data_IF_591559360004
#
_entry.id   IF_591559360004
#
_cell.length_a   1.000
_cell.length_b   1.000
_cell.length_c   1.000
_cell.angle_alpha   90.00
_cell.angle_beta   90.00
_cell.angle_gamma   90.00
#
_symmetry.space_group_name_H-M   'P 1'
#
loop_
_entity.id
_entity.type
_entity.pdbx_description
1 polymer ?
#
# COMPACT_ATOMS: atom_id res chain seq x y z
N UNK A 1 -34.66 -4.73 3.04
CA UNK A 1 -34.12 -4.80 2.04
C UNK A 1 -33.15 -3.66 1.51
N UNK A 2 -31.57 -3.88 1.14
CA UNK A 2 -30.71 -3.18 2.13
C UNK A 2 -30.74 -2.20 1.05
N UNK A 3 -30.80 -0.72 0.90
CA UNK A 3 -30.93 0.24 0.02
C UNK A 3 -30.02 2.04 0.21
N UNK A 4 -29.59 1.95 1.42
CA UNK A 4 -28.92 2.91 1.50
C UNK A 4 -27.31 2.50 2.42
N UNK A 5 -25.93 2.94 1.71
CA UNK A 5 -25.05 2.83 1.73
C UNK A 5 -24.44 3.97 2.64
N UNK A 6 -23.79 4.21 3.48
CA UNK A 6 -22.53 4.63 3.98
C UNK A 6 -21.45 4.57 3.77
N UNK A 7 -20.53 5.71 3.09
CA UNK A 7 -18.75 4.67 3.42
C UNK A 7 -18.09 5.94 3.59
N UNK A 8 -17.46 5.81 4.45
CA UNK A 8 -16.50 6.46 5.42
C UNK A 8 -14.98 6.56 4.57
N UNK A 9 -14.37 7.50 4.14
CA UNK A 9 -13.65 7.76 3.67
C UNK A 9 -13.79 7.42 2.03
N UNK A 10 -12.97 8.61 1.23
CA UNK A 10 -13.06 8.49 -0.71
C UNK A 10 -11.99 8.34 -0.89
N UNK A 11 -10.84 7.49 -0.50
CA UNK A 11 -9.38 7.62 -0.89
C UNK A 11 -9.55 6.64 -1.65
N UNK A 12 -8.40 5.45 -2.06
CA UNK A 12 -8.36 4.60 -3.00
C UNK A 12 -9.15 3.48 -2.93
N UNK A 13 -9.75 3.04 -1.64
CA UNK A 13 -10.61 1.82 -1.69
C UNK A 13 -11.86 2.79 -1.69
N UNK A 14 -12.44 3.84 -0.60
CA UNK A 14 -14.00 4.03 -0.39
C UNK A 14 -14.21 4.48 -1.58
N UNK A 15 -14.00 5.15 -2.28
CA UNK A 15 -13.98 6.19 -3.68
C UNK A 15 -14.74 5.18 -4.61
N UNK A 16 -13.73 4.10 -4.99
CA UNK A 16 -14.32 2.86 -6.10
C UNK A 16 -15.49 2.09 -5.80
N UNK A 17 -15.44 1.43 -3.81
CA UNK A 17 -16.31 0.84 -3.16
C UNK A 17 -17.53 1.81 -3.74
N UNK A 18 -18.17 2.95 -2.99
CA UNK A 18 -19.27 3.61 -3.29
C UNK A 18 -19.26 4.11 -4.56
N UNK A 19 -18.69 4.23 -5.68
CA UNK A 19 -19.02 4.23 -7.04
C UNK A 19 -19.62 3.00 -7.78
N UNK A 20 -18.57 2.09 -7.07
CA UNK A 20 -19.40 0.46 -7.36
C UNK A 20 -21.02 0.47 -7.14
N UNK A 21 -21.09 0.51 -5.90
CA UNK A 21 -22.28 0.25 -5.37
C UNK A 21 -23.15 0.85 -5.86
N UNK A 22 -23.13 2.57 -6.22
CA UNK A 22 -23.75 3.29 -6.57
C UNK A 22 -24.36 2.93 -8.02
N UNK A 23 -23.44 2.30 -8.60
CA UNK A 23 -23.90 1.68 -10.02
C UNK A 23 -24.23 0.50 -9.80
N UNK A 24 -24.50 -0.21 -8.99
CA UNK A 24 -25.58 -1.18 -8.81
C UNK A 24 -26.80 -1.02 -8.44
N UNK A 25 -27.36 0.44 -8.00
CA UNK A 25 -28.26 0.91 -7.52
C UNK A 25 -28.71 1.00 -6.18
N UNK A 26 -27.58 1.03 -4.90
CA UNK A 26 -27.77 1.66 -4.07
C UNK A 26 -27.57 2.85 -3.85
N UNK A 27 -28.33 3.84 -2.87
CA UNK A 27 -27.93 5.15 -2.18
C UNK A 27 -27.27 5.05 -1.74
N UNK A 28 -25.82 6.13 -2.76
CA UNK A 28 -24.45 5.82 -1.77
C UNK A 28 -24.36 7.60 -1.23
N UNK A 29 -24.14 7.48 -0.13
CA UNK A 29 -23.80 8.64 0.65
C UNK A 29 -21.94 8.20 0.67
N UNK A 30 -21.14 9.39 0.40
CA UNK A 30 -20.05 9.09 0.14
C UNK A 30 -19.42 10.21 1.66
N UNK A 31 -18.43 9.71 2.34
CA UNK A 31 -18.33 10.92 3.83
C UNK A 31 -16.50 10.63 3.24
N UNK A 32 -15.97 12.61 3.53
CA UNK A 32 -14.77 12.47 3.75
C UNK A 32 -14.76 14.14 4.60
N UNK A 33 -13.81 14.10 5.17
CA UNK A 33 -13.42 15.14 5.96
C UNK A 33 -12.91 16.32 4.95
N UNK A 34 -12.27 16.35 3.62
CA UNK A 34 -11.54 17.60 2.81
C UNK A 34 -12.60 17.73 1.84
N UNK A 35 -12.98 18.98 2.69
CA UNK A 35 -14.16 19.92 1.82
C UNK A 35 -14.11 19.77 -0.26
N UNK A 36 -12.60 19.93 -0.54
CA UNK A 36 -12.36 19.86 -1.61
C UNK A 36 -12.71 18.78 -2.63
N UNK A 37 -12.19 17.27 -1.61
CA UNK A 37 -12.71 15.62 -2.18
C UNK A 37 -14.20 15.63 -2.53
N UNK A 38 -14.91 16.60 -1.41
CA UNK A 38 -16.26 16.41 -1.17
C UNK A 38 -16.99 16.96 -2.59
N UNK A 39 -16.54 18.01 -3.18
CA UNK A 39 -16.70 19.25 -4.15
C UNK A 39 -16.32 19.03 -5.62
N UNK A 40 -15.24 18.12 -5.30
CA UNK A 40 -14.59 17.05 -6.95
C UNK A 40 -15.68 16.11 -6.90
N UNK A 41 -16.15 15.05 -6.27
CA UNK A 41 -16.57 14.24 -6.65
C UNK A 41 -18.04 14.51 -6.56
N UNK A 42 -18.87 15.34 -6.49
CA UNK A 42 -20.18 16.06 -5.99
C UNK A 42 -19.85 16.44 -7.56
N UNK A 43 -18.81 17.09 -8.42
CA UNK A 43 -18.93 16.93 -9.70
C UNK A 43 -18.71 16.38 -10.67
N UNK A 44 -19.06 14.79 -10.44
CA UNK A 44 -18.70 13.49 -10.91
C UNK A 44 -17.69 13.31 -11.29
N UNK A 45 -16.10 14.00 -10.65
CA UNK A 45 -14.72 14.29 -11.17
C UNK A 45 -14.09 13.39 -10.01
N UNK A 46 -12.98 12.59 -10.17
CA UNK A 46 -11.95 12.04 -9.14
C UNK A 46 -10.90 12.87 -8.52
N UNK A 47 -10.27 12.24 -7.53
CA UNK A 47 -9.28 13.00 -6.57
C UNK A 47 -7.72 11.75 -6.84
N UNK A 48 -8.20 11.29 -7.66
CA UNK A 48 -7.14 9.82 -7.49
C UNK A 48 -7.11 9.88 -8.89
N UNK A 49 -5.75 8.88 -9.46
CA UNK A 49 -5.37 8.44 -10.20
C UNK A 49 -5.98 6.59 -9.92
N UNK A 50 -7.35 6.09 -11.25
CA UNK A 50 -7.61 4.81 -10.69
C UNK A 50 -8.27 4.59 -12.68
N UNK A 51 -7.79 3.74 -13.16
CA UNK A 51 -8.47 3.24 -14.50
C UNK A 51 -10.13 3.08 -14.63
N UNK A 52 -11.09 3.60 -15.33
CA UNK A 52 -12.40 3.54 -15.72
C UNK A 52 -12.78 4.40 -14.29
N UNK A 53 -12.43 4.46 -13.34
CA UNK A 53 -13.12 5.33 -12.18
C UNK A 53 -13.59 6.60 -12.20
N UNK A 54 -13.12 7.22 -13.09
CA UNK A 54 -13.82 8.70 -13.56
C UNK A 54 -15.04 8.97 -14.14
N UNK A 55 -15.51 7.26 -15.36
CA UNK A 55 -16.96 7.06 -16.00
C UNK A 55 -17.44 6.75 -14.56
N UNK A 56 -17.16 5.96 -13.90
CA UNK A 56 -17.79 5.18 -12.59
C UNK A 56 -18.49 5.93 -11.68
N UNK A 57 -17.84 6.96 -11.59
CA UNK A 57 -18.14 8.45 -10.26
C UNK A 57 -19.14 9.10 -11.06
N UNK A 58 -18.44 9.20 -12.34
CA UNK A 58 -19.30 10.33 -12.92
C UNK A 58 -21.03 9.98 -13.44
N UNK A 59 -20.86 8.63 -14.19
CA UNK A 59 -22.04 7.65 -13.75
C UNK A 59 -22.93 7.64 -12.70
N UNK A 60 -22.42 7.47 -11.41
CA UNK A 60 -23.25 7.47 -10.04
C UNK A 60 -23.28 8.62 -9.48
N UNK A 61 -22.53 9.94 -10.19
CA UNK A 61 -23.04 11.33 -9.29
C UNK A 61 -24.48 11.57 -10.48
N UNK A 62 -23.94 11.11 -11.40
CA UNK A 62 -25.15 12.20 -12.91
C UNK A 62 -26.67 10.79 -12.74
N UNK A 63 -26.92 9.81 -11.92
CA UNK A 63 -27.38 8.84 -11.53
C UNK A 63 -28.60 9.55 -10.73
N UNK A 64 -28.08 10.09 -9.61
CA UNK A 64 -28.19 10.50 -8.19
C UNK A 64 -28.46 9.71 -7.09
N UNK A 65 -27.23 8.45 -7.57
CA UNK A 65 -27.18 7.11 -6.27
C UNK A 65 -25.87 7.82 -5.43
N UNK A 66 -24.70 8.58 -5.90
CA UNK A 66 -23.64 8.76 -5.03
C UNK A 66 -23.63 10.39 -4.85
N UNK A 67 -23.56 10.63 -3.49
CA UNK A 67 -23.47 11.52 -3.27
C UNK A 67 -22.14 11.86 -1.77
N UNK A 68 -21.41 12.47 -2.11
CA UNK A 68 -20.43 13.16 -0.99
C UNK A 68 -20.90 14.41 -0.14
N UNK A 69 -20.07 14.17 1.29
CA UNK A 69 -20.32 14.94 2.12
C UNK A 69 -19.58 15.26 3.27
N UNK A 70 -19.26 15.82 4.40
CA UNK A 70 -18.65 16.13 4.99
C UNK A 70 -18.94 15.11 6.36
N UNK A 71 -20.42 14.38 6.52
CA UNK A 71 -20.94 14.29 7.39
C UNK A 71 -22.20 12.92 7.18
N UNK A 72 -21.87 12.16 7.88
CA UNK A 72 -22.69 11.01 7.40
C UNK A 72 -24.00 11.18 7.32
N UNK A 73 -25.03 10.07 7.51
CA UNK A 73 -26.37 9.91 7.26
C UNK A 73 -26.86 8.60 7.21
N UNK A 74 -28.03 8.54 7.59
CA UNK A 74 -29.02 7.22 7.89
C UNK A 74 -28.65 6.43 6.76
N UNK A 75 -28.05 5.13 7.07
CA UNK A 75 -27.54 3.86 5.67
C UNK A 75 -28.29 2.87 6.74
N UNK A 76 -28.35 1.52 5.89
CA UNK A 76 -28.66 0.62 6.54
C UNK A 76 -27.45 -0.29 6.50
N UNK A 77 -26.17 0.06 5.59
CA UNK A 77 -24.94 -0.15 5.63
C UNK A 77 -24.18 0.48 5.94
N UNK A 78 -22.66 0.73 7.16
CA UNK A 78 -21.82 1.80 6.76
C UNK A 78 -20.39 0.97 6.98
N UNK A 79 -19.74 1.53 5.51
CA UNK A 79 -18.15 1.33 5.71
C UNK A 79 -17.39 1.61 5.96
N UNK A 80 -16.32 1.66 6.56
CA UNK A 80 -15.00 2.21 7.32
C UNK A 80 -13.81 1.77 6.51
N UNK A 81 -13.17 3.18 5.93
CA UNK A 81 -12.43 2.87 4.58
C UNK A 81 -11.67 4.23 4.83
N UNK A 82 -11.40 4.09 5.85
CA UNK A 82 -10.14 5.71 6.08
C UNK A 82 -8.60 5.30 6.75
N UNK A 83 -7.81 5.47 6.50
CA UNK A 83 -6.48 5.57 6.77
C UNK A 83 -6.09 4.62 8.07
N UNK A 84 -5.08 4.18 7.93
CA UNK A 84 -4.78 3.37 9.73
C UNK A 84 -3.12 3.53 9.37
N UNK A 85 -2.49 4.89 9.41
CA UNK A 85 -1.25 4.74 9.50
C UNK A 85 -0.19 4.42 10.61
N UNK A 86 0.74 4.24 10.95
CA UNK A 86 1.47 4.39 12.23
C UNK A 86 2.11 5.68 12.61
N UNK A 87 2.35 5.81 13.70
CA UNK A 87 3.13 6.64 14.48
C UNK A 87 4.68 6.50 14.81
N UNK A 88 5.35 7.33 15.63
CA UNK A 88 7.11 6.99 15.90
C UNK A 88 6.58 5.88 16.65
N UNK A 89 7.87 4.84 15.96
CA UNK A 89 8.06 3.07 16.86
C UNK A 89 7.01 2.80 16.04
N UNK A 90 6.53 2.72 14.74
CA UNK A 90 5.33 1.51 14.14
C UNK A 90 4.56 1.40 15.03
N UNK A 91 3.96 2.46 16.07
CA UNK A 91 2.37 2.04 16.82
C UNK A 91 1.42 2.43 15.81
N UNK A 92 0.13 1.58 15.88
CA UNK A 92 -0.55 1.58 14.56
C UNK A 92 -1.66 3.60 15.70
N UNK A 93 -2.05 4.11 14.28
CA UNK A 93 -2.85 5.02 14.74
C UNK A 93 -4.40 4.43 14.02
N UNK A 94 -4.95 4.32 14.89
CA UNK A 94 -6.39 4.04 14.49
C UNK A 94 -7.54 5.21 15.06
N UNK A 95 -7.20 6.85 15.41
CA UNK A 95 -7.67 7.39 15.72
C UNK A 95 -8.56 7.82 14.31
N UNK A 96 -8.29 7.78 13.13
CA UNK A 96 -9.12 7.92 12.26
C UNK A 96 -10.52 6.56 11.93
N UNK A 97 -10.29 5.42 12.65
CA UNK A 97 -11.23 4.38 12.91
C UNK A 97 -12.22 5.16 13.70
N UNK A 98 -11.33 5.50 15.18
CA UNK A 98 -12.20 5.75 16.29
C UNK A 98 -13.10 7.40 15.64
N UNK A 99 -12.50 8.23 15.35
CA UNK A 99 -13.50 9.01 14.39
C UNK A 99 -14.62 9.26 13.74
N UNK A 100 -14.30 7.82 12.74
CA UNK A 100 -15.46 7.53 12.03
C UNK A 100 -16.56 6.83 12.51
N UNK A 101 -15.59 5.81 13.50
CA UNK A 101 -16.82 4.99 14.26
C UNK A 101 -18.00 6.04 14.92
N UNK A 102 -17.50 7.25 15.85
CA UNK A 102 -17.91 8.13 16.84
C UNK A 102 -19.29 8.72 16.07
N UNK A 103 -18.85 9.39 14.55
CA UNK A 103 -19.63 9.80 13.67
C UNK A 103 -20.84 9.45 13.76
N UNK A 104 -20.37 7.99 12.82
CA UNK A 104 -22.06 6.85 12.54
C UNK A 104 -22.41 6.84 13.63
N UNK A 105 -22.25 6.84 14.90
CA UNK A 105 -22.86 6.28 15.85
C UNK A 105 -24.68 7.02 16.39
N UNK A 106 -24.30 8.30 16.18
CA UNK A 106 -25.96 8.85 16.07
C UNK A 106 -27.17 7.91 14.71
N UNK A 107 -26.14 7.81 13.76
CA UNK A 107 -27.14 7.25 12.86
C UNK A 107 -27.43 6.00 12.88
N UNK A 108 -26.67 4.97 13.39
CA UNK A 108 -26.37 3.54 13.54
C UNK A 108 -28.17 3.42 14.01
N UNK A 109 -28.70 2.13 13.46
CA UNK A 109 -30.19 1.70 14.08
C UNK A 109 -30.06 0.11 14.20
N UNK A 110 -31.34 -0.63 14.58
CA UNK A 110 -31.43 -1.55 14.28
C UNK A 110 -31.23 -2.47 13.55
N UNK A 111 -30.52 -3.34 13.05
CA UNK A 111 -30.42 -4.42 11.72
C UNK A 111 -29.42 -4.21 11.02
N UNK A 112 -28.62 -2.47 11.47
CA UNK A 112 -27.68 -2.02 10.27
C UNK A 112 -26.77 -3.20 10.12
N UNK A 113 -25.88 -2.98 9.46
CA UNK A 113 -24.46 -3.49 9.38
C UNK A 113 -23.49 -2.37 9.22
N UNK A 114 -22.71 -2.87 10.34
CA UNK A 114 -21.41 -1.92 10.00
C UNK A 114 -19.73 -2.62 9.86
N UNK A 115 -18.93 -1.95 8.92
CA UNK A 115 -17.72 -2.98 8.40
C UNK A 115 -16.78 -2.19 8.64
N UNK A 116 -15.76 -2.93 8.71
CA UNK A 116 -14.22 -2.79 8.21
C UNK A 116 -13.57 -2.83 7.53
N UNK A 117 -13.60 -2.06 6.31
CA UNK A 117 -12.71 -2.76 4.98
C UNK A 117 -11.01 -2.02 5.42
N UNK A 118 -10.88 -1.05 6.09
CA UNK A 118 -9.60 -0.27 6.23
C UNK A 118 -8.30 -1.48 6.87
N UNK A 119 -7.71 -1.99 6.42
CA UNK A 119 -6.25 -2.68 7.20
C UNK A 119 -5.97 -2.57 8.87
N UNK A 120 -6.09 -3.26 9.56
CA UNK A 120 -6.24 -2.35 11.16
C UNK A 120 -5.48 -3.82 11.76
N UNK A 121 -4.97 -3.44 13.12
CA UNK A 121 -4.67 -4.77 14.15
C UNK A 121 -5.84 -5.57 14.25
N UNK A 122 -5.20 -6.41 14.67
CA UNK A 122 -5.89 -7.43 14.97
C UNK A 122 -6.67 -6.65 16.63
N UNK A 123 -8.03 -6.93 16.49
CA UNK A 123 -8.71 -6.24 17.48
C UNK A 123 -9.61 -5.12 17.19
N UNK A 124 -9.46 -4.77 16.26
CA UNK A 124 -9.42 -3.30 15.71
C UNK A 124 -11.02 -3.12 15.41
N UNK A 125 -11.91 -4.45 15.46
CA UNK A 125 -13.06 -4.31 14.92
C UNK A 125 -14.21 -4.43 16.40
N UNK A 126 -13.49 -5.35 17.29
CA UNK A 126 -14.06 -5.51 18.61
C UNK A 126 -14.03 -3.76 19.18
N UNK A 127 -13.23 -2.93 19.00
CA UNK A 127 -12.79 -1.73 19.45
C UNK A 127 -13.79 -0.85 18.90
N UNK A 128 -14.59 -0.75 17.54
CA UNK A 128 -15.48 -0.66 17.09
C UNK A 128 -16.76 -1.03 17.63
N UNK A 129 -16.77 -2.04 17.97
CA UNK A 129 -17.72 -2.53 18.66
C UNK A 129 -17.81 -1.72 20.34
N UNK A 130 -17.04 -1.59 20.55
CA UNK A 130 -17.17 -1.04 22.16
C UNK A 130 -17.63 0.79 22.03
N UNK A 131 -16.35 1.22 20.62
CA UNK A 131 -16.93 2.49 20.45
C UNK A 131 -18.20 2.46 20.42
N UNK A 132 -19.07 1.92 19.51
CA UNK A 132 -20.60 2.21 19.39
C UNK A 132 -21.35 2.30 20.23
N UNK A 133 -21.07 0.77 21.47
CA UNK A 133 -21.50 0.76 22.53
C UNK A 133 -21.31 2.37 23.76
N UNK A 134 -20.39 2.58 23.88
CA UNK A 134 -20.05 3.98 24.29
C UNK A 134 -20.94 5.07 24.14
N UNK A 135 -21.13 4.86 22.77
CA UNK A 135 -21.85 6.02 22.20
C UNK A 135 -23.20 5.75 22.38
N UNK A 136 -23.64 5.00 22.78
CA UNK A 136 -25.21 4.12 23.18
C UNK A 136 -25.78 3.16 22.16
N UNK A 137 -25.28 2.62 21.63
CA UNK A 137 -25.56 1.80 20.48
C UNK A 137 -26.10 0.33 20.91
N UNK A 138 -26.82 -0.09 20.65
CA UNK A 138 -27.70 -1.21 21.41
C UNK A 138 -27.12 -2.42 19.83
N UNK A 139 -25.77 -2.84 20.59
CA UNK A 139 -24.60 -3.62 19.72
C UNK A 139 -25.40 -5.02 19.55
N UNK A 140 -25.42 -5.40 20.43
CA UNK A 140 -26.76 -6.63 19.98
C UNK A 140 -27.41 -6.80 18.95
N UNK A 141 -28.09 -5.97 18.59
CA UNK A 141 -29.02 -5.79 17.65
C UNK A 141 -28.56 -5.19 16.43
N UNK A 142 -26.93 -5.12 16.12
CA UNK A 142 -26.61 -4.83 14.94
C UNK A 142 -25.76 -5.45 14.39
N UNK A 143 -25.17 -5.39 13.11
CA UNK A 143 -24.15 -6.45 12.61
C UNK A 143 -22.76 -5.61 12.14
N UNK A 144 -21.41 -6.49 13.64
CA UNK A 144 -20.20 -5.50 12.78
C UNK A 144 -19.17 -6.80 12.56
N UNK A 145 -18.48 -6.25 11.08
CA UNK A 145 -17.52 -7.02 10.63
C UNK A 145 -16.79 -6.16 10.07
N UNK A 146 -15.56 -7.25 9.94
CA UNK A 146 -14.33 -7.03 9.09
C UNK A 146 -14.43 -7.62 7.98
N UNK A 147 -14.20 -6.19 6.63
CA UNK A 147 -13.82 -7.08 5.33
C UNK A 147 -12.71 -6.48 5.25
N UNK A 148 -11.20 -7.06 5.02
CA UNK A 148 -10.70 -6.41 4.19
C UNK A 148 -9.92 -6.26 2.65
N UNK A 149 -9.62 -5.19 2.17
CA UNK A 149 -9.46 -4.85 0.78
C UNK A 149 -8.40 -5.36 0.36
N UNK A 150 -7.94 -6.31 -0.56
CA UNK A 150 -7.01 -6.96 -1.09
C UNK A 150 -6.91 -6.54 -2.84
N UNK A 151 -6.84 -5.39 -3.07
CA UNK A 151 -6.80 -4.70 -4.77
C UNK A 151 -5.77 -4.26 -4.96
N UNK A 152 -5.16 -4.23 -5.98
CA UNK A 152 -3.65 -3.62 -6.45
C UNK A 152 -4.26 -2.19 -7.51
N UNK A 153 -3.67 -1.39 -6.80
CA UNK A 153 -3.74 -0.02 -7.57
C UNK A 153 -4.04 -0.18 -9.15
N UNK A 154 -4.44 0.22 -10.25
CA UNK A 154 -4.55 -0.28 -11.51
C UNK A 154 -5.29 -1.08 -11.97
N UNK A 155 -6.36 -2.10 -11.34
CA UNK A 155 -6.91 -2.94 -11.35
C UNK A 155 -8.21 -2.85 -10.14
N UNK A 156 -8.26 -1.95 -9.38
CA UNK A 156 -9.31 -1.87 -8.13
C UNK A 156 -10.94 -2.32 -8.45
N UNK A 157 -11.26 -1.18 -9.76
CA UNK A 157 -12.30 -1.97 -10.00
C UNK A 157 -13.05 -2.50 -10.75
N UNK A 158 -12.03 -3.65 -11.05
CA UNK A 158 -11.98 -5.29 -11.65
C UNK A 158 -12.23 -6.13 -10.67
N UNK A 159 -11.46 -5.62 -9.62
CA UNK A 159 -10.86 -7.15 -8.52
C UNK A 159 -11.56 -6.49 -7.12
N UNK A 160 -12.23 -4.99 -6.81
CA UNK A 160 -13.26 -5.02 -6.08
C UNK A 160 -14.59 -6.32 -6.47
N UNK A 161 -14.53 -6.82 -7.87
CA UNK A 161 -16.07 -7.61 -8.23
C UNK A 161 -15.28 -9.03 -8.15
N UNK A 162 -14.02 -9.41 -8.91
CA UNK A 162 -13.91 -10.36 -9.33
C UNK A 162 -12.72 -11.57 -7.83
N UNK A 163 -12.21 -10.81 -6.96
CA UNK A 163 -11.48 -11.26 -5.73
C UNK A 163 -12.59 -11.50 -5.00
N UNK A 164 -11.81 -13.03 -4.53
CA UNK A 164 -12.34 -13.59 -2.84
C UNK A 164 -12.85 -12.65 -1.74
N UNK A 165 -13.26 -12.77 -1.09
CA UNK A 165 -13.60 -11.93 0.39
C UNK A 165 -13.30 -12.95 1.31
N UNK A 166 -12.61 -11.74 2.36
CA UNK A 166 -12.58 -12.72 3.32
C UNK A 166 -13.78 -11.94 4.60
N UNK A 167 -14.97 -12.35 4.95
CA UNK A 167 -15.71 -11.70 5.63
C UNK A 167 -15.73 -12.01 7.43
N UNK A 168 -14.98 -11.33 8.20
CA UNK A 168 -15.14 -12.29 9.57
C UNK A 168 -16.20 -11.38 10.50
N UNK A 169 -17.10 -11.73 11.15
CA UNK A 169 -18.36 -11.17 11.95
C UNK A 169 -17.60 -10.84 13.17
N UNK A 170 -18.09 -10.18 14.10
CA UNK A 170 -17.70 -10.64 15.41
C UNK A 170 -18.48 -11.61 15.89
N UNK A 171 -19.57 -11.97 15.67
CA UNK A 171 -20.48 -12.80 15.47
C UNK A 171 -21.16 -13.71 14.16
N UNK A 172 -21.43 -14.70 14.14
CA UNK A 172 -21.31 -15.87 12.61
C UNK A 172 -23.07 -15.18 12.34
N UNK A 173 -23.71 -14.41 12.77
CA UNK A 173 -24.79 -13.69 12.46
C UNK A 173 -24.27 -12.55 11.36
N UNK A 174 -23.44 -11.97 11.76
CA UNK A 174 -22.78 -10.43 11.68
C UNK A 174 -22.20 -11.10 10.16
N UNK A 175 -21.18 -12.05 10.38
CA UNK A 175 -20.51 -12.58 9.43
C UNK A 175 -21.25 -13.05 7.90
N UNK A 176 -22.46 -13.75 8.37
CA UNK A 176 -23.39 -14.25 7.65
C UNK A 176 -24.33 -12.68 6.76
N UNK A 177 -24.56 -11.70 7.03
CA UNK A 177 -25.43 -10.65 6.75
C UNK A 177 -24.05 -9.58 5.89
N UNK A 178 -23.07 -9.64 6.64
CA UNK A 178 -22.15 -9.05 5.77
C UNK A 178 -21.69 -9.82 4.54
N UNK A 179 -21.61 -11.02 4.30
CA UNK A 179 -21.34 -11.49 3.28
C UNK A 179 -22.79 -11.86 2.50
N UNK A 180 -23.75 -11.84 2.94
CA UNK A 180 -25.35 -11.94 2.04
C UNK A 180 -24.87 -10.30 1.15
N UNK A 181 -24.47 -8.82 1.84
CA UNK A 181 -24.40 -7.93 1.48
C UNK A 181 -23.74 -7.97 0.29
N UNK A 182 -22.12 -8.56 0.53
CA UNK A 182 -21.09 -8.55 -0.57
C UNK A 182 -21.56 -9.06 -1.96
N UNK A 183 -22.36 -10.38 -1.41
CA UNK A 183 -22.59 -11.10 -2.80
C UNK A 183 -23.79 -10.58 -3.83
N UNK A 184 -24.04 -9.37 -3.28
CA UNK A 184 -24.69 -8.31 -4.66
C UNK A 184 -24.16 -7.61 -5.50
N UNK A 185 -23.12 -7.48 -5.30
CA UNK A 185 -22.15 -7.13 -6.34
C UNK A 185 -20.51 -8.00 -6.42
N UNK A 186 -20.33 -8.73 -5.64
CA UNK A 186 -19.08 -9.28 -5.45
C UNK A 186 -19.26 -10.74 -6.56
N UNK A 187 -18.09 -11.10 -7.65
CA UNK A 187 -18.97 -12.41 -8.21
C UNK A 187 -17.66 -13.70 -7.45
N UNK A 188 -16.14 -13.29 -6.93
CA UNK A 188 -15.59 -14.20 -6.18
C UNK A 188 -15.87 -14.74 -4.73
N UNK A 189 -15.63 -15.98 -4.39
CA UNK A 189 -15.72 -16.34 -3.65
C UNK A 189 -16.10 -15.64 -1.83
N UNK A 190 -17.12 -15.76 -1.07
CA UNK A 190 -17.38 -14.76 -0.02
C UNK A 190 -17.25 -16.10 0.99
N UNK A 191 -15.34 -15.86 1.76
CA UNK A 191 -15.02 -16.88 3.12
C UNK A 191 -15.76 -16.00 4.24
N UNK A 192 -16.34 -16.39 4.70
CA UNK A 192 -16.60 -16.62 6.37
C UNK A 192 -16.06 -16.89 7.48
N UNK A 193 -15.45 -15.77 8.28
CA UNK A 193 -14.98 -16.25 9.78
C UNK A 193 -14.93 -15.10 11.11
N UNK A 194 -14.42 -15.56 11.63
CA UNK A 194 -14.01 -14.28 12.98
C UNK A 194 -13.38 -13.31 12.73
N UNK A 195 -13.92 -11.72 12.98
CA UNK A 195 -13.26 -10.97 12.84
C UNK A 195 -11.76 -10.77 12.85
N UNK A 196 -11.43 -11.60 14.01
CA UNK A 196 -10.13 -11.34 14.42
C UNK A 196 -8.96 -12.15 13.52
N UNK A 197 -9.83 -13.44 12.89
CA UNK A 197 -9.23 -14.63 12.04
C UNK A 197 -9.43 -13.34 10.39
N UNK A 198 -10.10 -12.94 10.26
CA UNK A 198 -10.33 -11.91 8.88
C UNK A 198 -9.26 -10.98 8.98
N UNK A 199 -8.90 -10.05 9.65
CA UNK A 199 -7.63 -8.95 10.08
C UNK A 199 -6.54 -9.44 10.15
N UNK A 200 -6.03 -10.67 10.71
CA UNK A 200 -4.57 -11.73 10.62
C UNK A 200 -4.45 -11.62 9.20
N UNK A 201 -5.60 -12.63 8.41
CA UNK A 201 -5.47 -12.77 7.48
C UNK A 201 -4.48 -11.90 6.60
N UNK A 202 -5.75 -10.65 6.21
CA UNK A 202 -4.95 -9.63 5.85
C UNK A 202 -3.49 -8.90 5.99
N UNK A 203 -3.23 -9.40 7.23
CA UNK A 203 -1.80 -8.84 7.73
C UNK A 203 -0.89 -9.97 7.53
N UNK A 204 -1.32 -11.08 7.33
CA UNK A 204 -0.44 -11.91 7.43
C UNK A 204 -0.38 -12.40 5.49
N UNK A 205 -1.30 -12.10 4.60
CA UNK A 205 -0.83 -11.78 3.21
C UNK A 205 0.64 -11.09 3.04
N UNK A 206 0.50 -9.84 3.74
CA UNK A 206 1.54 -8.36 3.33
C UNK A 206 2.68 -8.85 4.11
N UNK A 207 2.85 -9.99 5.39
CA UNK A 207 3.90 -10.09 6.43
C UNK A 207 4.54 -11.32 5.41
N UNK A 208 4.05 -12.06 4.84
CA UNK A 208 4.77 -13.20 4.36
C UNK A 208 5.51 -12.98 2.98
N UNK A 209 4.78 -12.10 2.29
CA UNK A 209 5.66 -10.94 1.28
C UNK A 209 6.98 -10.64 1.72
N UNK A 210 6.57 -9.39 3.08
CA UNK A 210 7.77 -8.95 3.18
C UNK A 210 9.30 -9.97 3.44
N UNK A 211 8.62 -11.13 4.42
CA UNK A 211 9.41 -11.94 4.92
C UNK A 211 10.23 -12.61 3.61
N UNK A 212 9.52 -12.64 2.76
CA UNK A 212 10.22 -13.45 1.76
C UNK A 212 10.48 -12.60 0.59
N UNK A 213 10.33 -11.26 0.43
CA UNK A 213 11.67 -10.19 0.26
C UNK A 213 12.64 -10.15 0.62
N UNK A 214 12.85 -10.12 2.44
CA UNK A 214 13.45 -9.84 3.59
C UNK A 214 14.75 -10.81 2.96
N UNK A 215 13.96 -12.17 2.79
CA UNK A 215 14.79 -13.79 2.46
C UNK A 215 16.01 -12.86 1.16
N UNK A 216 14.89 -12.35 0.03
CA UNK A 216 15.77 -12.24 -1.04
C UNK A 216 17.04 -11.43 -1.24
N UNK A 217 16.37 -10.10 -0.11
CA UNK A 217 17.52 -8.76 -0.04
C UNK A 217 18.43 -9.47 1.41
N UNK A 218 18.72 -10.69 2.11
CA UNK A 218 19.64 -11.20 2.95
C UNK A 218 20.68 -11.83 1.88
N UNK A 219 20.24 -12.81 0.75
CA UNK A 219 20.92 -13.05 -0.01
C UNK A 219 21.74 -12.40 -1.01
N UNK A 220 21.09 -11.36 -1.56
CA UNK A 220 22.12 -10.27 -1.93
C UNK A 220 23.25 -9.91 -1.36
N UNK A 221 22.90 -9.36 -0.13
CA UNK A 221 23.99 -8.90 0.52
C UNK A 221 25.30 -10.19 1.08
N UNK A 222 24.71 -11.29 1.14
CA UNK A 222 25.81 -12.74 1.23
C UNK A 222 26.19 -12.46 -0.03
N UNK A 223 25.69 -12.78 -1.00
CA UNK A 223 26.05 -13.07 -2.76
C UNK A 223 27.38 -11.71 -2.92
N UNK A 224 27.31 -10.36 -2.40
CA UNK A 224 27.96 -9.68 -2.60
C UNK A 224 29.39 -9.83 -1.82
N UNK A 225 28.94 -9.86 -0.98
CA UNK A 225 30.33 -10.80 0.45
C UNK A 225 30.97 -11.90 -0.12
N UNK A 226 30.34 -12.91 -0.62
CA UNK A 226 31.06 -14.22 -1.33
C UNK A 226 31.41 -14.30 -2.81
N UNK A 227 30.99 -12.80 -3.48
CA UNK A 227 31.58 -12.54 -4.46
C UNK A 227 30.58 -13.54 -5.90
N UNK A 228 29.48 -13.57 -5.70
CA UNK A 228 28.30 -14.31 -6.02
C UNK A 228 27.05 -13.26 -6.90
N UNK A 229 27.11 -13.55 -7.71
CA UNK A 229 25.48 -13.58 -8.84
C UNK A 229 24.42 -13.88 -8.19
N UNK A 230 24.00 -12.71 -7.54
CA UNK A 230 22.61 -13.24 -6.68
C UNK A 230 21.35 -13.73 -7.90
N UNK A 231 21.19 -12.83 -8.86
CA UNK A 231 20.06 -13.50 -10.08
C UNK A 231 20.28 -14.94 -10.38
N UNK A 232 21.68 -14.93 -11.03
CA UNK A 232 21.74 -16.64 -11.50
C UNK A 232 21.75 -17.48 -10.26
N UNK A 233 22.28 -17.27 -9.50
CA UNK A 233 22.35 -18.21 -7.45
C UNK A 233 20.30 -18.23 -7.73
N UNK A 234 19.56 -17.28 -7.73
CA UNK A 234 17.84 -17.08 -7.37
C UNK A 234 17.85 -18.00 -9.25
N UNK A 235 17.82 -17.56 -10.02
CA UNK A 235 17.46 -18.16 -10.99
C UNK A 235 17.88 -19.99 -10.86
N UNK A 236 18.88 -20.55 -10.39
CA UNK A 236 19.29 -22.03 -9.98
C UNK A 236 18.57 -22.55 -8.83
N UNK A 237 18.58 -22.04 -7.86
CA UNK A 237 17.78 -21.96 -6.82
C UNK A 237 16.15 -22.39 -6.67
N UNK A 238 15.55 -21.32 -8.03
CA UNK A 238 14.03 -21.66 -8.36
C UNK A 238 13.96 -22.98 -8.99
N UNK A 239 14.69 -23.20 -9.83
CA UNK A 239 14.83 -24.62 -10.62
C UNK A 239 14.02 -25.78 -9.80
N UNK A 240 14.27 -25.61 -8.22
CA UNK A 240 13.81 -25.87 -7.46
C UNK A 240 12.41 -26.93 -7.11
N UNK A 241 11.50 -27.34 -7.72
CA UNK A 241 10.27 -27.24 -7.28
C UNK A 241 9.33 -26.48 -5.94
N UNK A 242 10.28 -26.73 -5.17
CA UNK A 242 8.97 -26.07 -3.41
C UNK A 242 9.76 -24.60 -3.32
N UNK A 243 10.87 -24.07 -4.39
CA UNK A 243 11.69 -22.64 -3.95
C UNK A 243 10.82 -21.64 -5.04
N UNK A 244 10.84 -20.82 -4.90
CA UNK A 244 10.12 -19.05 -5.13
C UNK A 244 10.55 -18.42 -4.06
N UNK A 245 11.79 -18.03 -4.89
CA UNK A 245 12.85 -16.99 -4.07
C UNK A 245 12.45 -15.65 -5.00
N UNK A 246 12.12 -14.35 -4.17
CA UNK A 246 11.88 -13.12 -4.93
C UNK A 246 12.81 -12.45 -5.24
N UNK A 247 12.58 -11.38 -6.08
CA UNK A 247 14.12 -10.66 -6.34
C UNK A 247 14.34 -9.56 -5.37
N UNK A 248 15.43 -9.76 -5.07
CA UNK A 248 15.75 -8.56 -4.14
C UNK A 248 15.67 -7.43 -5.03
N UNK A 249 15.75 -6.18 -3.87
CA UNK A 249 15.70 -4.55 -4.57
C UNK A 249 16.75 -3.87 -3.68
N UNK A 250 16.50 -2.72 -3.52
CA UNK A 250 17.44 -1.32 -2.68
C UNK A 250 16.90 -1.59 -1.02
N UNK A 251 15.52 -2.15 -1.02
CA UNK A 251 14.73 -2.31 0.13
C UNK A 251 13.42 -2.58 0.08
N UNK A 252 12.41 -2.28 0.74
CA UNK A 252 11.02 -2.17 0.97
C UNK A 252 10.29 -0.90 0.79
N UNK A 253 9.21 -1.05 0.01
CA UNK A 253 8.92 0.83 0.27
C UNK A 253 7.04 0.34 -0.19
N UNK A 254 6.28 1.36 -0.23
CA UNK A 254 5.19 1.36 -0.37
C UNK A 254 4.35 1.31 1.14
N UNK A 255 3.02 1.77 1.03
CA UNK A 255 2.18 1.87 2.22
C UNK A 255 1.36 0.65 2.86
N UNK A 256 1.67 -0.43 2.40
CA UNK A 256 1.31 -1.82 2.49
C UNK A 256 2.11 -2.80 3.41
N UNK A 257 3.30 -3.42 2.28
CA UNK A 257 4.17 -4.48 2.60
C UNK A 257 5.14 -3.73 4.04
N UNK A 258 5.31 -2.73 3.26
CA UNK A 258 6.41 -1.29 4.66
C UNK A 258 5.70 -1.45 5.73
N UNK A 259 4.53 -1.38 6.10
CA UNK A 259 3.67 -1.04 7.44
C UNK A 259 3.01 -2.16 8.28
N UNK A 260 2.14 -3.15 7.18
CA UNK A 260 1.04 -4.04 7.81
C UNK A 260 1.89 -5.19 8.83
N UNK A 261 2.93 -5.75 8.49
CA UNK A 261 3.85 -6.46 9.29
C UNK A 261 3.98 -5.94 10.61
N UNK A 262 4.15 -4.45 10.69
CA UNK A 262 4.71 -3.91 12.49
C UNK A 262 3.53 -3.59 12.79
N UNK A 263 2.16 -3.75 12.19
CA UNK A 263 0.77 -3.94 12.90
C UNK A 263 1.02 -5.74 13.78
N UNK A 264 1.17 -6.84 13.05
CA UNK A 264 1.22 -8.04 14.14
C UNK A 264 2.73 -8.02 14.84
N UNK A 265 4.03 -7.06 14.73
CA UNK A 265 4.98 -6.94 15.30
C UNK A 265 4.44 -6.40 16.94
N UNK A 266 3.66 -4.81 16.25
CA UNK A 266 3.35 -4.44 17.95
C UNK A 266 2.39 -4.77 18.62
N UNK A 267 1.36 -5.76 18.02
CA UNK A 267 0.01 -6.91 18.63
C UNK A 267 0.71 -8.21 19.39
N UNK A 268 1.51 -8.52 18.78
CA UNK A 268 2.70 -10.00 18.92
C UNK A 268 3.66 -9.73 20.11
N UNK A 269 4.28 -8.58 20.00
CA UNK A 269 5.77 -8.09 20.80
C UNK A 269 6.67 -9.22 20.07
N UNK A 270 6.96 -10.04 21.85
CA UNK A 270 8.65 -10.75 21.54
C UNK A 270 7.96 -12.44 20.78
N UNK A 271 6.99 -12.12 20.79
CA UNK A 271 6.37 -13.85 20.08
C UNK A 271 6.83 -13.48 18.19
N UNK A 272 6.29 -12.22 17.93
CA UNK A 272 6.44 -11.59 16.57
C UNK A 272 8.06 -11.87 15.75
N UNK A 273 8.62 -12.27 16.22
CA UNK A 273 10.18 -12.28 15.94
C UNK A 273 11.29 -12.44 14.41
N UNK A 274 10.45 -13.46 13.71
CA UNK A 274 10.41 -13.49 12.38
C UNK A 274 9.82 -12.24 11.74
N UNK A 275 8.74 -12.10 11.71
CA UNK A 275 8.30 -10.37 11.03
C UNK A 275 9.43 -9.90 11.33
N UNK A 276 9.36 -9.19 12.46
CA UNK A 276 10.09 -8.33 13.14
C UNK A 276 11.53 -8.23 12.37
N UNK A 277 12.15 -9.41 12.43
CA UNK A 277 13.63 -9.58 12.34
C UNK A 277 13.61 -9.33 10.19
N UNK A 278 12.59 -9.71 9.50
CA UNK A 278 11.97 -9.80 8.02
C UNK A 278 12.38 -7.91 8.09
N UNK A 279 11.42 -7.37 8.42
CA UNK A 279 11.38 -5.80 8.54
C UNK A 279 12.65 -5.10 8.84
N UNK A 280 13.49 -5.28 9.79
CA UNK A 280 14.73 -5.21 9.96
C UNK A 280 16.11 -5.50 8.95
N UNK A 281 16.02 -6.49 8.20
CA UNK A 281 16.91 -6.95 7.58
C UNK A 281 16.02 -6.03 6.33
N UNK A 282 15.21 -5.62 5.59
CA UNK A 282 14.21 -4.95 3.97
C UNK A 282 14.54 -3.48 4.53
N UNK A 283 14.82 -2.99 5.99
CA UNK A 283 15.71 -1.21 6.33
C UNK A 283 16.86 -1.32 6.26
N UNK A 284 17.74 -3.07 6.74
CA UNK A 284 19.05 -2.76 6.66
C UNK A 284 19.68 -2.76 5.25
N UNK A 285 19.18 -3.52 4.48
CA UNK A 285 19.22 -3.50 3.01
C UNK A 285 19.13 -1.94 2.10
N UNK A 286 18.52 -1.31 2.68
CA UNK A 286 18.73 0.37 2.50
C UNK A 286 19.78 1.00 2.74
N UNK A 287 20.15 0.73 4.11
CA UNK A 287 21.51 1.18 5.01
C UNK A 287 22.53 0.50 3.70
N UNK A 288 22.19 -0.85 3.80
CA UNK A 288 23.68 -1.34 2.77
C UNK A 288 23.76 -0.85 1.56
N UNK A 289 22.77 -0.50 0.57
CA UNK A 289 23.11 0.08 -0.63
C UNK A 289 23.38 1.41 -0.71
N UNK A 290 22.93 2.49 0.59
CA UNK A 290 23.74 3.66 0.85
C UNK A 290 25.23 3.48 0.99
N UNK A 291 25.70 2.59 1.53
CA UNK A 291 27.01 2.57 2.25
C UNK A 291 27.80 1.92 0.81
N UNK A 292 27.45 1.09 -0.37
CA UNK A 292 27.61 0.67 -1.10
C UNK A 292 28.20 1.39 -2.02
N UNK A 293 26.89 2.16 -2.64
CA UNK A 293 27.03 4.14 -3.55
C UNK A 293 28.53 4.65 -3.22
N UNK A 294 28.06 4.80 -1.83
CA UNK A 294 29.54 5.77 -0.89
C UNK A 294 30.51 5.25 -1.14
N UNK A 295 31.03 3.85 -1.21
CA UNK A 295 32.42 3.71 -1.16
C UNK A 295 32.47 3.29 -2.88
N UNK A 296 31.90 3.18 -3.99
CA UNK A 296 32.24 3.31 -4.91
C UNK A 296 32.62 4.82 -5.16
N UNK A 297 31.76 5.80 -4.69
CA UNK A 297 32.08 7.37 -4.58
C UNK A 297 33.42 7.76 -4.77
N UNK A 298 33.66 7.37 -3.10
CA UNK A 298 35.15 7.42 -2.54
C UNK A 298 35.93 7.00 -3.22
N UNK A 299 35.85 5.58 -3.81
CA UNK A 299 36.68 4.98 -4.96
C UNK A 299 37.67 5.53 -6.23
N UNK A 300 35.82 6.08 -6.97
CA UNK A 300 36.22 7.05 -8.06
C UNK A 300 36.64 8.32 -7.83
N UNK A 301 36.42 8.97 -6.02
CA UNK A 301 37.21 10.53 -6.01
C UNK A 301 38.60 10.10 -5.66
N UNK A 302 38.88 8.97 -5.21
CA UNK A 302 40.44 8.83 -5.01
C UNK A 302 41.29 8.54 -6.33
N UNK A 303 40.44 7.80 -7.63
CA UNK A 303 41.27 7.65 -8.75
C UNK A 303 41.15 9.33 -9.80
N UNK A 304 40.55 9.67 -9.56
CA UNK A 304 40.51 10.62 -10.44
C UNK A 304 40.36 12.03 -10.12
N UNK A 305 40.62 12.62 -8.45
CA UNK A 305 40.72 13.75 -7.57
C UNK A 305 39.74 14.36 -7.98
N UNK A 306 38.77 13.97 -8.14
CA UNK A 306 37.21 15.08 -8.20
C UNK A 306 36.25 14.10 -7.46
N UNK A 307 35.38 14.76 -7.37
CA UNK A 307 33.66 14.44 -6.45
C UNK A 307 32.80 13.46 -7.63
N UNK A 308 32.82 12.67 -7.95
CA UNK A 308 31.23 11.61 -8.80
C UNK A 308 30.27 12.47 -8.50
N UNK A 309 29.70 12.61 -9.76
CA UNK A 309 28.66 12.67 -10.33
C UNK A 309 27.31 11.33 -10.63
N UNK A 310 26.47 10.92 -9.52
CA UNK A 310 26.04 10.33 -9.05
C UNK A 310 24.40 10.37 -9.91
N UNK A 311 24.29 9.20 -10.88
CA UNK A 311 23.24 9.31 -11.24
C UNK A 311 22.12 8.51 -10.51
N UNK A 312 20.91 8.72 -10.02
CA UNK A 312 19.68 7.72 -8.99
C UNK A 312 18.82 7.59 -9.98
N UNK A 313 18.71 6.28 -10.62
CA UNK A 313 18.13 5.67 -11.71
C UNK A 313 16.53 4.85 -11.31
N UNK A 314 15.70 5.76 -11.27
CA UNK A 314 14.21 5.37 -10.69
C UNK A 314 14.09 5.50 -9.20
N UNK A 315 12.98 6.11 -8.76
CA UNK A 315 12.86 6.46 -7.37
C UNK A 315 11.36 6.03 -6.96
N UNK A 316 10.49 5.50 -8.08
CA UNK A 316 9.77 4.86 -7.31
C UNK A 316 9.31 3.85 -6.51
N UNK A 317 8.89 2.93 -5.67
CA UNK A 317 9.18 2.08 -5.08
C UNK A 317 8.73 0.81 -5.51
N UNK A 318 8.30 0.79 -6.59
CA UNK A 318 8.79 -0.67 -7.60
C UNK A 318 8.53 0.03 -8.86
N UNK A 319 9.05 -1.28 -10.12
CA UNK A 319 8.75 -1.00 -11.34
C UNK A 319 7.37 -0.23 -12.07
N UNK A 320 7.72 0.73 -13.37
CA UNK A 320 6.69 1.39 -14.35
C UNK A 320 4.96 1.68 -13.17
N UNK A 321 5.57 2.66 -11.82
CA UNK A 321 4.65 3.52 -11.56
C UNK A 321 4.95 4.76 -11.07
N UNK A 322 4.15 5.63 -10.94
CA UNK A 322 4.98 7.13 -10.05
C UNK A 322 4.01 7.56 -8.59
N UNK A 323 4.18 6.44 -7.60
CA UNK A 323 3.80 5.90 -6.58
C UNK A 323 5.31 5.92 -5.57
N UNK A 324 5.52 7.53 -4.91
CA UNK A 324 7.01 7.12 -4.07
C UNK A 324 6.62 6.99 -2.85
N UNK A 325 5.50 6.92 -2.54
CA UNK A 325 5.19 6.73 -0.94
C UNK A 325 6.39 5.22 -0.31
N UNK A 326 6.81 6.05 0.74
CA UNK A 326 7.79 5.01 1.88
C UNK A 326 8.92 4.74 0.59
N UNK A 327 9.23 5.19 -0.37
CA UNK A 327 10.23 4.32 -1.64
C UNK A 327 11.97 4.51 -0.96
N UNK A 328 12.39 2.89 -0.58
CA UNK A 328 13.87 3.58 -0.38
C UNK A 328 14.90 3.94 -1.46
N UNK A 329 14.40 3.96 -2.64
CA UNK A 329 15.10 4.58 -4.03
C UNK A 329 14.90 6.46 -3.38
N UNK A 330 13.81 6.89 -2.96
CA UNK A 330 13.86 8.26 -2.58
C UNK A 330 14.81 8.46 -1.23
N UNK A 331 14.76 7.74 -0.38
CA UNK A 331 15.65 7.70 0.66
C UNK A 331 16.78 7.68 0.24
N UNK A 332 17.68 6.63 -0.23
CA UNK A 332 18.87 6.91 -1.04
C UNK A 332 19.24 7.64 -1.27
N UNK A 333 18.44 8.67 -2.46
CA UNK A 333 18.76 9.47 -3.44
C UNK A 333 19.18 11.02 -2.30
N UNK A 334 17.72 10.95 -1.01
CA UNK A 334 17.95 12.20 -0.39
C UNK A 334 19.52 11.60 0.63
N UNK A 335 19.64 11.09 1.12
CA UNK A 335 20.69 10.84 1.89
C UNK A 335 22.24 10.40 0.93
N UNK A 336 22.05 10.91 0.14
CA UNK A 336 23.24 10.80 -1.03
C UNK A 336 23.51 12.44 -0.92
N UNK A 337 22.24 13.20 -1.47
CA UNK A 337 22.56 14.22 -1.12
C UNK A 337 23.29 15.16 -0.41
N UNK A 338 22.00 14.87 1.08
CA UNK A 338 22.83 14.99 2.06
C UNK A 338 24.01 14.73 2.85
N UNK A 339 24.73 13.73 2.25
CA UNK A 339 26.03 13.80 2.16
C UNK A 339 27.04 14.56 1.53
N UNK A 340 26.32 15.22 0.82
CA UNK A 340 27.42 16.14 -0.55
C UNK A 340 27.68 15.72 -1.49
N UNK A 341 27.20 14.40 -2.33
CA UNK A 341 27.20 14.00 -3.33
C UNK A 341 26.64 14.83 -4.37
N UNK A 342 26.61 15.30 -5.72
CA UNK A 342 26.03 15.68 -6.73
C UNK A 342 25.41 14.12 -7.19
N UNK A 343 24.10 14.91 -7.09
CA UNK A 343 23.05 13.48 -7.23
C UNK A 343 22.14 13.68 -8.87
N UNK A 344 22.05 12.94 -9.82
CA UNK A 344 21.28 13.34 -10.40
C UNK A 344 19.97 12.45 -10.30
N UNK A 345 18.86 13.04 -9.98
CA UNK A 345 17.60 12.04 -9.78
C UNK A 345 17.05 12.28 -11.32
N UNK A 346 16.74 10.50 -11.53
CA UNK A 346 15.90 9.75 -12.54
C UNK A 346 14.41 9.20 -12.39
N UNK A 347 13.33 9.36 -12.78
CA UNK A 347 12.09 8.94 -12.67
C UNK A 347 11.30 9.03 -13.81
N UNK A 348 11.49 8.00 -14.57
CA UNK A 348 10.50 8.61 -15.79
C UNK A 348 8.99 8.42 -15.63
N UNK A 349 8.16 8.13 -14.79
CA UNK A 349 6.68 7.96 -14.38
C UNK A 349 6.08 9.44 -13.64
N UNK A 350 7.25 10.45 -13.14
CA UNK A 350 6.97 11.56 -13.11
C UNK A 350 7.22 13.00 -13.48
N UNK A 351 6.86 13.47 -12.90
CA UNK A 351 6.98 14.84 -13.85
C UNK A 351 8.15 15.54 -13.50
N UNK A 352 7.59 15.96 -11.99
CA UNK A 352 8.55 17.02 -11.20
C UNK A 352 8.59 16.12 -9.29
N UNK A 353 9.86 16.44 -8.79
CA UNK A 353 9.95 16.16 -7.63
C UNK A 353 9.91 17.58 -6.28
N UNK A 354 9.28 17.78 -5.04
CA UNK A 354 9.71 18.94 -4.53
C UNK A 354 11.22 19.08 -3.95
N UNK A 355 11.72 18.00 -3.70
CA UNK A 355 13.34 17.60 -3.50
C UNK A 355 14.32 17.61 -4.52
N UNK A 356 14.29 17.41 -5.52
CA UNK A 356 15.11 17.16 -7.06
C UNK A 356 14.52 17.25 -7.92
N UNK A 357 15.34 18.09 -8.81
CA UNK A 357 15.59 17.94 -10.39
C UNK A 357 15.24 16.92 -11.02
N UNK A 358 14.28 16.51 -11.79
CA UNK A 358 14.17 14.93 -12.42
C UNK A 358 14.57 15.06 -13.58
N UNK A 359 15.77 14.26 -13.96
CA UNK A 359 16.42 14.79 -15.40
C UNK A 359 16.54 13.33 -15.99
N UNK A 360 16.18 13.61 -17.35
CA UNK A 360 15.71 12.41 -18.50
C UNK A 360 17.06 11.12 -18.34
N UNK A 361 16.32 9.94 -18.29
CA UNK A 361 17.44 9.09 -18.03
C UNK A 361 18.58 8.58 -19.30
N UNK A 362 18.64 9.01 -20.46
CA UNK A 362 19.69 8.93 -21.33
C UNK A 362 20.57 10.28 -20.77
N UNK A 363 20.26 11.53 -20.68
CA UNK A 363 21.40 12.49 -20.33
C UNK A 363 21.62 12.49 -19.14
N UNK A 364 21.70 11.98 -18.07
CA UNK A 364 21.91 11.39 -16.75
C UNK A 364 22.98 10.61 -16.76
N UNK A 365 22.83 8.99 -17.59
CA UNK A 365 23.44 8.49 -18.23
C UNK A 365 25.15 8.81 -18.87
N UNK A 366 24.70 10.18 -19.82
CA UNK A 366 26.24 10.47 -20.57
C UNK A 366 26.94 11.20 -19.71
N UNK A 367 25.79 12.72 -18.42
CA UNK A 367 27.24 13.15 -17.51
C UNK A 367 26.99 12.72 -16.44
N UNK A 368 26.73 11.39 -16.20
CA UNK A 368 26.83 10.67 -14.89
C UNK A 368 28.55 10.15 -14.81
N UNK A 369 29.41 9.90 -13.45
CA UNK A 369 30.45 9.32 -13.52
C UNK A 369 29.95 7.73 -12.75
N UNK A 370 29.09 7.81 -12.29
CA UNK A 370 28.56 6.37 -11.40
C UNK A 370 27.17 6.54 -11.75
N UNK A 371 26.65 5.36 -12.07
CA UNK A 371 25.27 5.30 -12.29
C UNK A 371 24.47 3.91 -11.31
N UNK A 372 23.47 4.30 -11.09
CA UNK A 372 22.81 3.44 -9.96
C UNK A 372 21.49 2.89 -9.91
N UNK A 373 21.56 1.81 -10.78
CA UNK A 373 20.00 1.50 -10.69
C UNK A 373 19.36 1.09 -9.34
N UNK A 374 18.24 1.72 -9.06
CA UNK A 374 17.08 1.49 -7.93
C UNK A 374 16.09 0.98 -8.11
N UNK A 375 15.50 1.43 -9.03
CA UNK A 375 14.51 0.54 -9.38
C UNK A 375 14.22 0.57 -10.98
N UNK A 376 13.86 -1.11 -11.80
CA UNK A 376 14.32 -1.55 -12.80
C UNK A 376 12.77 -1.35 -13.32
N UNK A 377 12.48 0.23 -13.90
CA UNK A 377 12.05 0.54 -15.07
C UNK A 377 12.10 0.05 -16.52
N UNK A 378 11.06 -0.17 -16.94
CA UNK A 378 10.74 -0.42 -18.59
C UNK A 378 12.35 0.30 -19.53
N UNK A 379 11.96 1.75 -19.17
CA UNK A 379 12.88 2.45 -19.83
C UNK A 379 14.70 2.86 -19.90
N UNK A 380 14.54 2.10 -18.96
CA UNK A 380 16.12 1.53 -18.38
C UNK A 380 16.55 0.09 -19.02
N UNK A 381 15.98 -0.49 -19.59
CA UNK A 381 16.12 -1.65 -20.42
C UNK A 381 17.06 -1.32 -21.73
N UNK A 382 18.39 -2.05 -21.91
CA UNK A 382 19.21 -1.97 -22.97
C UNK A 382 19.73 -0.77 -23.17
N UNK A 383 19.54 0.16 -21.92
CA UNK A 383 21.20 0.86 -22.16
C UNK A 383 22.44 0.34 -21.97
N UNK A 384 23.29 0.68 -22.90
CA UNK A 384 24.46 0.61 -22.99
C UNK A 384 25.26 1.60 -22.09
N UNK A 385 26.33 0.91 -20.98
CA UNK A 385 26.95 2.27 -20.14
C UNK A 385 28.09 1.63 -19.96
N UNK A 386 29.14 2.19 -20.64
CA UNK A 386 30.75 2.08 -20.09
C UNK A 386 31.34 2.54 -18.98
N UNK A 387 30.63 3.19 -18.37
CA UNK A 387 31.05 4.04 -16.56
C UNK A 387 30.46 2.46 -15.74
N UNK A 388 30.92 3.27 -14.56
CA UNK A 388 31.08 2.15 -13.32
C UNK A 388 29.06 2.24 -12.92
N UNK A 389 29.02 1.24 -12.82
CA UNK A 389 27.44 0.68 -12.49
C UNK A 389 26.93 -0.39 -11.37
N UNK A 390 26.23 0.14 -10.38
CA UNK A 390 25.52 -0.47 -9.30
C UNK A 390 23.75 -1.14 -9.73
N UNK A 391 23.86 -1.92 -9.86
CA UNK A 391 22.37 -2.70 -9.89
C UNK A 391 22.14 -3.27 -8.60
N UNK A 392 20.84 -2.56 -8.08
CA UNK A 392 20.24 -3.14 -7.08
C UNK A 392 19.44 -3.95 -7.41
N UNK A 393 18.56 -3.88 -8.37
CA UNK A 393 17.29 -4.17 -8.89
C UNK A 393 17.32 -5.14 -10.09
N UNK A 394 18.48 -5.42 -10.43
CA UNK A 394 18.47 -6.79 -12.03
C UNK A 394 18.31 -6.31 -13.37
N UNK A 395 18.20 -5.18 -13.57
CA UNK A 395 18.38 -4.33 -14.82
C UNK A 395 19.27 -5.01 -15.97
N UNK A 396 19.94 -5.61 -15.65
CA UNK A 396 21.39 -6.12 -16.68
C UNK A 396 21.20 -7.95 -16.12
N UNK A 397 20.05 -8.61 -16.09
CA UNK A 397 19.78 -9.53 -15.52
C UNK A 397 19.30 -10.50 -16.80
#
# INVERSE_FOLDING_TARGET
MIKNVCVMGLGYIGLPTAALLANKGYKVRGVDVVQSTVDTINQGKIHIVEPELDVFVKGAVNSGNLRASLEPDLADVFIIAVPTPFCDGYVPDLNYVVSASKSIAPFVRDENIVILESTSPVGTTEKIGEILKDSGVDISKIYIAHCPERVLPGKILKELVQNDRIVGGLNKEAAKKTAEFYKTFVAGEILQTDAKTAEMAKLTENSFRDVNVAFANELSVLCDKFGINVWELISLANRHPRVNILNPGCGVGGHCIAVDPWFIVHAGGDDARLIKTAREVNNHKTQWAIEKIKNAALKFELKSGKKPKIACMGLAFKPDIDDLRESPAVFITHELKNRGFEILAVEPNIKSHKDFEIINYEKAVDIADIVVFLVAHKEFKGLKIEKEVLDFCGIFR
#
